data_IF_930032338675
#
_entry.id   IF_930032338675
#
_cell.length_a   1.000
_cell.length_b   1.000
_cell.length_c   1.000
_cell.angle_alpha   90.00
_cell.angle_beta   90.00
_cell.angle_gamma   90.00
#
_symmetry.space_group_name_H-M   'P 1'
#
loop_
_entity.id
_entity.type
_entity.pdbx_description
1 polymer ?
#
# COMPACT_ATOMS: atom_id res chain seq x y z
N UNK A 1 36.88 34.51 28.63
CA UNK A 1 35.78 34.05 28.94
C UNK A 1 34.72 35.04 27.60
N UNK A 2 35.46 34.46 26.51
CA UNK A 2 34.52 35.05 24.98
C UNK A 2 34.45 33.75 24.29
N UNK A 3 34.88 32.44 24.60
CA UNK A 3 34.25 31.03 23.81
C UNK A 3 33.11 30.17 24.25
N UNK A 4 33.00 30.72 25.44
CA UNK A 4 31.77 30.65 25.41
C UNK A 4 30.51 30.92 25.19
N UNK A 5 30.08 32.39 24.62
CA UNK A 5 29.35 32.68 23.79
C UNK A 5 28.89 32.21 22.98
N UNK A 6 30.35 32.26 22.00
CA UNK A 6 30.78 31.37 20.73
C UNK A 6 29.90 29.53 20.89
N UNK A 7 29.75 29.50 22.21
CA UNK A 7 29.03 27.71 21.32
C UNK A 7 27.60 27.75 22.35
N UNK A 8 26.45 28.79 22.59
CA UNK A 8 25.62 28.97 22.32
C UNK A 8 24.97 29.76 21.18
N UNK A 9 25.52 30.35 20.42
CA UNK A 9 25.34 30.44 19.08
C UNK A 9 25.24 29.62 17.99
N UNK A 10 25.51 28.01 18.47
CA UNK A 10 25.18 26.96 17.45
C UNK A 10 23.62 26.83 17.39
N UNK A 11 23.02 27.66 17.57
CA UNK A 11 21.24 27.10 17.39
C UNK A 11 21.26 26.42 16.35
N UNK A 12 21.23 25.01 16.37
CA UNK A 12 20.85 24.58 15.13
C UNK A 12 20.01 24.64 14.23
N UNK A 13 20.39 25.19 13.06
CA UNK A 13 19.00 25.03 12.20
C UNK A 13 18.15 24.65 12.17
N UNK A 14 17.42 23.79 12.67
CA UNK A 14 16.32 23.28 12.61
C UNK A 14 16.11 22.99 11.03
N UNK A 15 16.70 22.28 10.33
CA UNK A 15 16.07 22.40 8.76
C UNK A 15 14.85 21.71 9.14
N UNK A 16 13.75 22.50 8.25
CA UNK A 16 12.19 22.29 8.14
C UNK A 16 12.18 20.96 7.31
N UNK A 17 12.16 19.85 8.30
CA UNK A 17 12.21 18.74 7.34
C UNK A 17 10.54 19.16 6.94
N UNK A 18 10.07 18.76 5.86
CA UNK A 18 8.95 18.82 5.71
C UNK A 18 8.04 17.35 6.08
N UNK A 19 7.01 17.61 7.06
CA UNK A 19 7.00 16.10 7.92
C UNK A 19 6.34 15.40 6.73
N UNK A 20 4.91 16.08 5.91
CA UNK A 20 4.76 14.96 4.86
C UNK A 20 5.53 14.15 4.08
N UNK A 21 7.03 14.54 4.10
CA UNK A 21 8.26 13.55 3.69
C UNK A 21 8.82 12.84 4.69
N UNK A 22 8.38 12.78 5.72
CA UNK A 22 8.83 11.82 6.69
C UNK A 22 8.48 10.31 6.52
N UNK A 23 9.46 9.69 6.13
CA UNK A 23 8.86 8.20 6.29
C UNK A 23 7.60 7.71 6.87
N UNK A 24 7.44 8.28 8.32
CA UNK A 24 6.37 8.25 9.07
C UNK A 24 5.37 8.04 8.91
N UNK A 25 4.99 9.47 7.70
CA UNK A 25 4.02 10.23 7.67
C UNK A 25 3.35 9.32 6.20
N UNK A 26 4.79 9.62 5.10
CA UNK A 26 4.42 9.16 4.00
C UNK A 26 3.88 8.07 3.34
N UNK A 27 4.67 6.93 3.80
CA UNK A 27 4.24 5.75 3.61
C UNK A 27 2.87 5.21 3.89
N UNK A 28 2.41 5.50 5.19
CA UNK A 28 0.64 4.88 5.63
C UNK A 28 -0.23 5.63 4.67
N UNK A 29 0.26 7.61 4.08
CA UNK A 29 -0.38 8.11 3.34
C UNK A 29 -0.48 7.37 1.95
N UNK A 30 0.58 6.96 1.49
CA UNK A 30 0.72 6.07 0.12
C UNK A 30 -0.19 4.92 0.45
N UNK A 31 -0.09 4.57 1.79
CA UNK A 31 -1.03 3.02 1.73
C UNK A 31 -2.64 3.55 1.48
N UNK A 32 -3.13 4.51 2.25
CA UNK A 32 -4.23 5.13 2.36
C UNK A 32 -4.28 5.51 0.84
N UNK A 33 -3.74 6.45 0.13
CA UNK A 33 -4.30 6.35 -1.68
C UNK A 33 -4.21 5.22 -2.73
N UNK A 34 -3.46 4.53 -2.22
CA UNK A 34 -3.68 3.01 -3.33
C UNK A 34 -4.77 2.47 -2.43
N UNK A 35 -5.19 2.32 -1.36
CA UNK A 35 -7.14 1.77 -1.01
C UNK A 35 -7.81 2.63 -1.63
N UNK A 36 -7.71 4.14 -1.43
CA UNK A 36 -8.57 5.07 -2.06
C UNK A 36 -8.94 4.92 -3.67
N UNK A 37 -7.85 4.36 -4.54
CA UNK A 37 -7.44 3.91 -5.70
C UNK A 37 -8.23 3.21 -5.90
N UNK A 38 -8.05 1.84 -4.77
CA UNK A 38 -8.94 0.31 -5.48
C UNK A 38 -9.98 0.04 -5.21
N UNK A 39 -10.65 1.19 -3.82
CA UNK A 39 -12.00 1.33 -4.52
C UNK A 39 -12.67 2.01 -5.54
N UNK A 40 -12.02 2.91 -6.24
CA UNK A 40 -12.46 3.45 -7.19
C UNK A 40 -12.14 3.11 -8.42
N UNK A 41 -11.16 2.46 -8.55
CA UNK A 41 -10.43 1.95 -10.13
C UNK A 41 -10.00 0.41 -9.63
N UNK A 42 -10.95 -0.63 -8.93
CA UNK A 42 -10.59 -1.62 -8.57
C UNK A 42 -9.95 -2.72 -9.97
N UNK A 43 -10.34 -1.96 -11.22
CA UNK A 43 -9.94 -2.85 -12.44
C UNK A 43 -7.92 -2.44 -12.94
N UNK A 44 -8.01 -1.77 -12.23
CA UNK A 44 -6.23 -0.62 -12.59
C UNK A 44 -5.30 -2.05 -11.72
N UNK A 45 -5.89 -2.92 -11.13
CA UNK A 45 -5.10 -3.65 -10.19
C UNK A 45 -5.28 -5.56 -10.82
N UNK A 46 -6.47 -5.82 -11.45
CA UNK A 46 -6.87 -6.67 -11.63
C UNK A 46 -7.63 -6.98 -13.06
N UNK A 47 -7.73 -8.04 -14.03
CA UNK A 47 -7.85 -7.86 -15.10
C UNK A 47 -9.29 -8.84 -15.42
N UNK A 48 -9.48 -9.26 -13.71
CA UNK A 48 -10.25 -10.61 -13.28
C UNK A 48 -11.69 -9.37 -12.63
N UNK A 49 -13.29 -10.42 -13.05
CA UNK A 49 -14.04 -9.54 -12.25
C UNK A 49 -14.22 -10.68 -10.76
N UNK A 50 -15.11 -10.03 -9.80
CA UNK A 50 -14.75 -10.71 -8.46
C UNK A 50 -15.85 -12.04 -8.67
N UNK A 51 -16.63 -12.28 -9.56
CA UNK A 51 -17.36 -13.32 -9.78
C UNK A 51 -16.82 -14.18 -10.76
N UNK A 52 -15.59 -14.41 -11.71
CA UNK A 52 -15.43 -15.18 -12.08
C UNK A 52 -15.06 -16.28 -12.09
N UNK A 53 -15.56 -17.69 -12.42
CA UNK A 53 -15.47 -18.58 -11.29
C UNK A 53 -14.51 -19.58 -12.55
N UNK A 54 -13.23 -20.46 -11.72
CA UNK A 54 -12.63 -20.97 -12.78
C UNK A 54 -12.24 -22.48 -11.92
N UNK A 55 -13.26 -23.44 -12.25
CA UNK A 55 -13.41 -24.53 -11.96
C UNK A 55 -12.17 -25.82 -12.24
N UNK A 56 -11.28 -25.21 -13.22
CA UNK A 56 -9.89 -25.52 -13.37
C UNK A 56 -9.00 -25.41 -12.07
N UNK A 57 -9.12 -24.31 -11.36
CA UNK A 57 -8.41 -23.67 -10.54
C UNK A 57 -8.99 -23.73 -9.22
N UNK A 58 -10.12 -24.90 -8.74
CA UNK A 58 -10.69 -24.71 -7.17
C UNK A 58 -9.80 -25.12 -6.11
N UNK A 59 -9.35 -24.67 -5.89
CA UNK A 59 -8.96 -24.25 -4.00
C UNK A 59 -7.23 -24.60 -4.12
N UNK A 60 -6.75 -23.83 -5.27
CA UNK A 60 -5.48 -23.63 -5.95
C UNK A 60 -5.09 -22.64 -4.90
N UNK A 61 -3.40 -23.02 -4.42
CA UNK A 61 -2.46 -22.13 -3.75
C UNK A 61 -2.30 -20.78 -4.54
N UNK A 62 -1.46 -19.90 -4.03
CA UNK A 62 -1.02 -19.09 -5.07
C UNK A 62 -0.40 -18.92 -5.41
N UNK A 63 -0.05 -18.18 -6.99
CA UNK A 63 0.65 -18.31 -7.97
C UNK A 63 0.57 -17.13 -8.62
N UNK A 64 1.05 -17.06 -9.93
CA UNK A 64 1.20 -16.11 -10.57
C UNK A 64 0.42 -15.22 -11.52
N UNK A 65 -0.82 -16.69 -11.53
CA UNK A 65 -2.14 -16.03 -12.30
C UNK A 65 -3.17 -15.41 -11.23
N UNK A 66 -3.46 -16.35 -10.00
CA UNK A 66 -4.00 -15.88 -8.73
C UNK A 66 -3.44 -15.82 -7.52
N UNK A 67 -2.88 -14.44 -7.19
CA UNK A 67 -2.01 -14.20 -6.29
C UNK A 67 -2.22 -14.68 -5.07
N UNK A 68 -3.22 -14.92 -4.76
CA UNK A 68 -3.69 -15.17 -3.40
C UNK A 68 -4.45 -16.39 -3.37
N UNK A 69 -4.41 -16.92 -4.59
CA UNK A 69 -4.88 -18.72 -4.35
C UNK A 69 -6.47 -18.18 -5.10
N UNK A 70 -7.32 -19.64 -4.76
CA UNK A 70 -8.72 -19.37 -4.99
C UNK A 70 -9.46 -20.18 -4.10
N UNK A 71 -10.85 -19.73 -4.12
CA UNK A 71 -11.89 -20.38 -2.80
C UNK A 71 -12.05 -21.76 -3.63
N UNK A 72 -13.45 -22.23 -2.59
CA UNK A 72 -14.01 -23.70 -3.32
C UNK A 72 -14.87 -23.50 -4.31
N UNK A 73 -14.96 -22.25 -5.06
CA UNK A 73 -15.92 -22.11 -6.19
C UNK A 73 -14.56 -21.60 -7.40
N UNK A 74 -13.34 -21.47 -6.99
CA UNK A 74 -11.85 -21.57 -8.15
C UNK A 74 -12.19 -19.80 -8.30
N UNK A 75 -13.06 -18.79 -7.51
CA UNK A 75 -12.73 -17.52 -8.05
C UNK A 75 -11.34 -16.82 -7.24
N UNK A 76 -10.95 -16.07 -8.03
CA UNK A 76 -9.81 -15.29 -7.73
C UNK A 76 -9.92 -14.29 -6.15
N UNK A 77 -9.22 -14.94 -4.98
CA UNK A 77 -8.86 -14.45 -3.77
C UNK A 77 -8.51 -12.84 -3.73
N UNK A 78 -7.53 -12.66 -4.65
CA UNK A 78 -6.65 -11.18 -5.00
C UNK A 78 -7.77 -10.49 -5.64
N UNK A 79 -8.53 -11.01 -6.32
CA UNK A 79 -9.55 -9.84 -7.09
C UNK A 79 -10.43 -9.40 -5.80
N UNK A 80 -11.35 -10.60 -5.51
CA UNK A 80 -12.01 -10.28 -4.17
C UNK A 80 -11.64 -9.21 -2.88
N UNK A 81 -10.77 -9.27 -2.64
CA UNK A 81 -10.08 -8.29 -1.65
C UNK A 81 -10.26 -7.19 -2.61
N UNK A 82 -9.20 -6.49 -3.96
CA UNK A 82 -9.39 -5.25 -4.53
C UNK A 82 -10.76 -5.16 -4.49
N UNK A 83 -12.06 -5.62 -5.03
CA UNK A 83 -13.44 -5.38 -5.37
C UNK A 83 -14.04 -5.04 -3.75
N UNK A 84 -13.51 -5.78 -2.66
CA UNK A 84 -14.76 -5.72 -1.88
C UNK A 84 -15.46 -6.68 -1.33
N UNK A 85 -15.28 -7.68 -1.90
CA UNK A 85 -16.58 -8.93 -2.10
C UNK A 85 -15.92 -10.00 -1.83
#
# INVERSE_FOLDING_TARGET
>A
MSDLLLRVARRDGGRYRNPWLAPGTSIPLLLVLLLVVAVFFPSLFTPYTPEQMDFSAILQPPDLRHWFGTDQLGRDVFTRVVYGT
#
